data_IF_700190971143
#
_entry.id   IF_700190971143
#
_cell.length_a   1.000
_cell.length_b   1.000
_cell.length_c   1.000
_cell.angle_alpha   90.00
_cell.angle_beta   90.00
_cell.angle_gamma   90.00
#
_symmetry.space_group_name_H-M   'P 1'
#
loop_
_entity.id
_entity.type
_entity.pdbx_description
1 polymer ?
#
# COMPACT_ATOMS: atom_id res chain seq x y z
N UNK A 1 -10.46 -5.18 -8.98
CA UNK A 1 -9.49 -4.08 -7.73
C UNK A 1 -8.78 -4.65 -7.11
N UNK A 2 -8.10 -3.19 -6.76
CA UNK A 2 -6.69 -3.57 -6.54
C UNK A 2 -6.50 -4.00 -5.00
N UNK A 3 -7.77 -4.29 -4.24
CA UNK A 3 -7.73 -4.45 -2.81
C UNK A 3 -7.24 -6.42 -2.81
N UNK A 4 -7.82 -7.01 -4.42
CA UNK A 4 -7.37 -8.26 -4.32
C UNK A 4 -8.29 -9.31 -3.55
N UNK A 5 -9.72 -8.94 -2.67
CA UNK A 5 -10.32 -9.83 -1.50
C UNK A 5 -11.24 -10.42 -2.86
N UNK A 6 -11.44 -11.86 -2.20
CA UNK A 6 -12.09 -12.87 -2.69
C UNK A 6 -13.41 -12.48 -3.10
N UNK A 7 -14.10 -12.24 -1.74
CA UNK A 7 -15.40 -11.84 -1.54
C UNK A 7 -16.20 -10.58 -2.28
N UNK A 8 -15.07 -9.22 -2.32
CA UNK A 8 -15.14 -8.25 -2.96
C UNK A 8 -14.68 -8.36 -5.13
N UNK A 9 -14.98 -9.61 -5.43
CA UNK A 9 -14.30 -10.06 -6.85
C UNK A 9 -15.60 -10.84 -7.57
N UNK A 10 -15.99 -11.17 -6.37
CA UNK A 10 -16.84 -12.66 -6.80
C UNK A 10 -17.97 -12.01 -6.97
N UNK A 11 -18.80 -12.50 -8.85
CA UNK A 11 -19.88 -11.96 -9.48
C UNK A 11 -19.26 -10.84 -9.82
N UNK A 12 -18.52 -9.97 -10.24
CA UNK A 12 -18.05 -9.25 -11.10
C UNK A 12 -17.09 -9.61 -12.59
N UNK A 13 -17.18 -10.46 -12.12
CA UNK A 13 -16.93 -11.39 -14.10
C UNK A 13 -15.02 -11.17 -13.90
N UNK A 14 -13.91 -11.20 -14.46
CA UNK A 14 -12.61 -11.40 -14.68
C UNK A 14 -11.93 -10.60 -14.10
N UNK A 15 -10.92 -10.69 -13.23
CA UNK A 15 -10.06 -9.76 -12.33
C UNK A 15 -8.97 -8.62 -13.76
N UNK A 16 -9.53 -7.17 -13.46
CA UNK A 16 -8.71 -6.77 -13.69
C UNK A 16 -6.90 -6.97 -13.73
N UNK A 17 -6.14 -6.87 -14.66
CA UNK A 17 -5.13 -7.27 -15.37
C UNK A 17 -4.37 -6.49 -14.47
N UNK A 18 -2.82 -6.33 -14.13
CA UNK A 18 -1.84 -5.46 -13.75
C UNK A 18 -1.60 -5.07 -12.16
N UNK A 19 -2.29 -5.78 -11.19
CA UNK A 19 -2.42 -5.65 -10.19
C UNK A 19 -1.95 -7.59 -9.16
N UNK A 20 -0.51 -7.14 -9.18
CA UNK A 20 0.43 -8.68 -8.11
C UNK A 20 0.04 -8.33 -6.97
N UNK A 21 -0.72 -8.78 -6.54
CA UNK A 21 -0.85 -9.07 -4.45
C UNK A 21 0.07 -9.92 -4.01
N UNK A 22 0.77 -9.40 -3.11
CA UNK A 22 1.99 -9.72 -2.14
C UNK A 22 1.40 -9.23 -0.60
N UNK A 23 1.97 -10.38 0.43
CA UNK A 23 2.02 -10.07 1.54
C UNK A 23 2.78 -9.22 2.47
N UNK A 24 2.39 -8.58 2.93
CA UNK A 24 3.46 -7.43 3.33
C UNK A 24 4.30 -7.60 4.43
N UNK A 25 5.56 -7.74 4.46
CA UNK A 25 6.73 -7.94 5.38
C UNK A 25 7.25 -8.47 4.63
N UNK A 26 7.11 -8.94 3.62
CA UNK A 26 8.56 -9.75 2.31
C UNK A 26 9.11 -8.77 1.23
N UNK A 27 10.42 -8.23 1.30
CA UNK A 27 11.09 -7.38 0.36
C UNK A 27 11.45 -8.05 -0.93
N UNK A 28 11.37 -9.57 -0.19
CA UNK A 28 12.53 -9.72 -1.56
C UNK A 28 11.11 -10.78 -2.99
N UNK A 29 10.01 -11.01 -2.06
CA UNK A 29 8.90 -11.16 -3.06
C UNK A 29 8.60 -10.04 -3.49
N UNK A 30 8.14 -8.73 -3.03
CA UNK A 30 8.35 -7.70 -4.07
C UNK A 30 9.30 -7.33 -4.61
N UNK A 31 10.42 -7.02 -4.22
CA UNK A 31 11.47 -6.96 -5.28
C UNK A 31 11.75 -8.05 -6.73
N UNK A 32 11.01 -8.98 -6.44
CA UNK A 32 11.07 -10.35 -7.20
C UNK A 32 9.74 -10.12 -8.25
N UNK A 33 8.75 -9.46 -7.34
CA UNK A 33 7.74 -9.20 -8.39
C UNK A 33 7.66 -7.85 -9.70
N UNK A 34 8.61 -7.25 -8.96
CA UNK A 34 9.15 -6.17 -10.04
C UNK A 34 9.21 -6.62 -11.63
N UNK A 35 8.48 -6.04 -12.37
CA UNK A 35 9.00 -6.52 -13.97
C UNK A 35 8.80 -5.22 -14.38
N UNK A 36 9.51 -5.20 -16.17
CA UNK A 36 9.22 -4.01 -17.07
C UNK A 36 7.58 -3.42 -17.26
N UNK A 37 6.58 -3.95 -16.47
CA UNK A 37 5.64 -3.44 -16.61
C UNK A 37 5.15 -2.68 -15.30
N UNK A 38 5.97 -2.76 -13.99
CA UNK A 38 5.50 -2.14 -13.38
C UNK A 38 5.67 -0.66 -13.10
N UNK A 39 4.89 -0.18 -12.68
CA UNK A 39 4.61 1.34 -12.40
C UNK A 39 4.77 1.53 -11.21
N UNK A 40 3.86 0.43 -10.32
CA UNK A 40 4.21 1.55 -8.74
C UNK A 40 3.78 0.16 -7.56
N UNK A 41 4.06 0.81 -6.67
CA UNK A 41 4.12 -0.17 -5.26
C UNK A 41 3.06 0.42 -4.52
N UNK A 42 1.88 0.05 -3.97
CA UNK A 42 0.50 0.50 -3.14
C UNK A 42 0.22 0.03 -1.91
N UNK A 43 0.23 0.55 -0.70
CA UNK A 43 0.31 0.00 0.34
C UNK A 43 -0.59 0.89 1.35
N UNK A 44 -1.74 0.53 2.38
CA UNK A 44 -1.67 0.67 3.41
C UNK A 44 -0.69 0.64 4.80
N UNK A 45 -0.54 1.94 5.72
CA UNK A 45 0.60 1.59 6.25
C UNK A 45 -0.11 0.67 7.72
N UNK A 46 -1.12 0.96 7.69
CA UNK A 46 -1.95 0.05 8.68
C UNK A 46 -2.96 -0.81 7.87
N UNK A 47 -2.89 -1.67 7.85
CA UNK A 47 -3.92 -2.64 7.01
C UNK A 47 -5.62 -2.53 7.63
N UNK A 48 -6.73 -1.87 7.46
CA UNK A 48 -7.59 -1.72 7.87
C UNK A 48 -8.42 -3.09 7.99
N UNK A 49 -9.12 -3.49 7.08
CA UNK A 49 -9.57 -4.81 6.80
C UNK A 49 -9.25 -6.18 6.48
N UNK A 50 -7.95 -5.69 6.36
CA UNK A 50 -7.29 -6.77 7.08
C UNK A 50 -7.13 -7.79 8.31
N UNK A 51 -7.56 -6.86 9.11
CA UNK A 51 -7.92 -7.45 10.60
C UNK A 51 -6.61 -6.49 11.35
N UNK A 52 -6.42 -4.83 10.92
CA UNK A 52 -6.07 -3.80 11.51
C UNK A 52 -4.32 -4.22 11.75
N UNK A 53 -3.82 -4.23 11.07
CA UNK A 53 -2.27 -5.36 11.03
C UNK A 53 -1.43 -3.87 10.60
N UNK A 54 -0.46 -2.80 11.50
CA UNK A 54 0.22 -2.30 11.38
C UNK A 54 1.60 -2.80 11.13
N UNK A 55 1.75 -2.35 9.67
CA UNK A 55 2.98 -2.48 8.96
C UNK A 55 4.20 -1.81 9.36
N UNK A 56 5.36 -3.05 9.99
CA UNK A 56 6.54 -2.31 10.68
C UNK A 56 6.83 -1.67 9.56
N UNK A 57 7.72 -0.43 9.82
CA UNK A 57 8.29 0.81 9.38
C UNK A 57 9.42 0.25 8.81
N UNK A 58 10.33 -0.43 9.47
CA UNK A 58 11.43 -1.04 8.68
C UNK A 58 10.77 -1.36 7.13
N UNK A 59 9.80 -2.05 7.15
CA UNK A 59 9.46 -2.85 5.42
C UNK A 59 9.10 -1.50 4.79
N UNK A 60 8.01 -0.36 5.56
CA UNK A 60 7.70 0.51 4.40
C UNK A 60 8.97 1.46 4.29
N UNK A 61 9.91 1.69 4.76
CA UNK A 61 11.65 2.18 4.56
C UNK A 61 11.88 1.14 3.65
N UNK A 62 11.73 -0.09 2.80
CA UNK A 62 12.46 -1.29 2.34
C UNK A 62 11.90 -0.95 0.72
N UNK A 63 10.32 -0.57 1.11
CA UNK A 63 9.65 -0.20 -0.63
C UNK A 63 9.82 0.79 -0.63
N UNK A 64 10.31 2.45 -0.06
CA UNK A 64 10.83 3.49 -0.55
C UNK A 64 12.35 2.95 -1.24
N UNK A 65 12.94 2.13 -0.64
CA UNK A 65 14.14 2.11 -1.22
C UNK A 65 13.76 1.24 -2.36
N UNK A 66 12.89 0.37 -2.48
CA UNK A 66 12.54 -0.55 -3.71
C UNK A 66 12.21 0.85 -4.97
N UNK A 67 11.51 1.13 -4.22
CA UNK A 67 10.76 2.18 -5.53
C UNK A 67 11.61 2.99 -6.63
N UNK A 68 12.60 3.73 -5.08
CA UNK A 68 13.71 4.31 -5.86
C UNK A 68 15.11 3.92 -6.23
N UNK A 69 15.25 3.06 -6.15
CA UNK A 69 16.10 1.94 -6.92
C UNK A 69 15.19 1.48 -8.72
N UNK A 70 13.73 1.28 -9.04
CA UNK A 70 13.59 0.66 -9.48
C UNK A 70 12.79 1.79 -10.47
N UNK A 71 12.49 3.07 -10.34
CA UNK A 71 12.05 4.59 -10.46
C UNK A 71 10.24 4.25 -10.44
N UNK A 72 9.59 3.37 -9.63
CA UNK A 72 8.78 3.30 -9.27
C UNK A 72 8.07 4.58 -8.28
N UNK A 73 6.71 4.37 -8.58
CA UNK A 73 5.33 5.23 -7.48
C UNK A 73 5.15 4.31 -6.35
N UNK A 74 5.64 5.29 -5.27
CA UNK A 74 5.22 4.47 -4.53
C UNK A 74 4.14 5.58 -3.51
N UNK A 75 3.01 4.49 -3.40
CA UNK A 75 1.76 4.92 -2.69
C UNK A 75 1.29 4.42 -1.91
N UNK A 76 0.57 5.50 -0.67
CA UNK A 76 0.26 5.12 0.84
C UNK A 76 -1.16 5.25 0.56
N UNK A 77 -1.90 4.51 0.87
CA UNK A 77 -3.50 4.25 1.40
C UNK A 77 -4.19 4.82 2.43
N UNK A 78 -3.91 6.34 2.47
CA UNK A 78 -4.07 6.86 4.05
C UNK A 78 -5.83 6.89 4.07
N UNK A 79 -6.95 6.86 3.35
CA UNK A 79 -8.51 6.23 3.12
C UNK A 79 -8.80 5.78 4.84
N UNK A 80 -8.50 4.69 5.32
CA UNK A 80 -8.62 4.36 6.62
C UNK A 80 -7.66 4.97 8.03
N UNK A 81 -6.62 5.74 7.49
CA UNK A 81 -5.85 6.04 8.78
C UNK A 81 -5.28 7.08 8.50
N UNK A 82 -5.53 8.08 7.55
CA UNK A 82 -5.98 9.36 8.05
C UNK A 82 -6.54 9.85 8.92
N UNK A 83 -6.50 11.33 8.17
CA UNK A 83 -7.27 12.80 9.26
C UNK A 83 -7.47 11.94 11.16
N UNK A 84 -6.08 11.45 11.42
CA UNK A 84 -6.22 11.85 12.99
C UNK A 84 -6.67 10.33 13.64
N UNK A 85 -6.93 9.30 12.98
CA UNK A 85 -7.29 8.16 13.37
C UNK A 85 -6.38 7.41 13.78
N UNK A 86 -5.06 6.96 13.96
CA UNK A 86 -3.20 6.69 14.23
C UNK A 86 -3.36 7.32 15.46
N UNK A 87 -3.36 9.15 15.62
CA UNK A 87 -3.01 9.49 16.90
C UNK A 87 -2.00 10.91 15.73
N UNK A 88 -1.70 11.06 14.97
CA UNK A 88 -0.90 11.88 13.78
C UNK A 88 -2.10 12.29 12.61
N UNK A 89 -1.78 13.47 12.23
CA UNK A 89 -2.90 13.97 11.34
C UNK A 89 -3.08 12.62 9.57
N UNK A 90 -1.82 12.24 9.42
CA UNK A 90 -1.50 10.68 8.58
C UNK A 90 -0.41 10.46 9.28
N UNK A 91 -0.71 8.40 8.94
CA UNK A 91 0.30 7.28 9.88
C UNK A 91 1.26 7.70 9.00
N UNK A 92 1.72 7.80 7.64
CA UNK A 92 3.11 7.92 7.53
C UNK A 92 3.95 8.95 8.11
N UNK A 93 3.55 10.06 8.79
CA UNK A 93 4.05 11.20 9.62
C UNK A 93 4.80 10.00 10.51
N UNK A 94 4.22 9.15 10.78
CA UNK A 94 4.92 8.26 12.15
C UNK A 94 5.83 7.41 11.52
N UNK A 95 6.45 7.49 10.63
CA UNK A 95 7.83 6.61 9.33
C UNK A 95 8.42 7.64 8.89
N UNK A 96 10.00 6.88 8.82
CA UNK A 96 10.65 8.26 7.81
C UNK A 96 10.44 7.90 6.56
N UNK A 97 9.29 7.58 5.84
CA UNK A 97 8.86 7.14 4.38
C UNK A 97 7.91 8.44 4.11
N UNK A 98 7.83 9.20 2.60
CA UNK A 98 7.31 10.16 2.29
C UNK A 98 6.83 9.13 0.68
N UNK A 99 5.69 8.78 0.66
CA UNK A 99 5.14 8.50 -0.47
C UNK A 99 4.64 9.89 -1.17
N UNK A 100 4.89 9.17 -2.40
CA UNK A 100 4.59 9.63 -3.69
C UNK A 100 3.17 10.44 -4.06
N UNK A 101 2.36 9.30 -4.00
CA UNK A 101 1.01 9.89 -4.17
C UNK A 101 0.54 9.47 -2.91
N UNK A 102 -0.92 9.89 -2.34
CA UNK A 102 -1.44 9.46 -0.88
C UNK A 102 -2.54 9.50 -1.42
N UNK A 103 -4.06 8.68 -1.46
CA UNK A 103 -4.72 8.38 -1.02
C UNK A 103 -5.91 8.84 0.00
N UNK A 104 -6.36 9.97 0.22
CA UNK A 104 -7.36 10.16 1.47
C UNK A 104 -8.52 10.44 1.39
N UNK A 105 -9.53 9.70 1.88
CA UNK A 105 -11.01 10.19 1.97
C UNK A 105 -11.87 9.84 3.47
N UNK A 106 -12.51 9.34 3.77
CA UNK A 106 -13.25 8.83 5.15
C UNK A 106 -13.36 9.99 6.05
N UNK A 107 -12.33 9.79 6.65
CA UNK A 107 -12.88 10.99 8.19
C UNK A 107 -12.12 12.61 7.85
N UNK A 108 -12.04 12.83 6.29
CA UNK A 108 -12.18 14.20 5.87
C UNK A 108 -13.20 14.89 5.31
N UNK A 109 -14.26 14.17 5.53
CA UNK A 109 -15.17 15.01 5.38
C UNK A 109 -16.58 14.10 6.29
#
# INVERSE_FOLDING_TARGET
>A
AAGGQAKHLEGFGPRVEGFDQLVAGDLDAVEKAIGPETAAIMIEPVMGEGGVRVVPHAFLEGLRTLADKHELTLIFDEVQTGVGRTGTLFAHEQTSVTPDIMAVAKGIG
#
